data_IF_890133822717
#
_entry.id   IF_890133822717
#
_cell.length_a   1.000
_cell.length_b   1.000
_cell.length_c   1.000
_cell.angle_alpha   90.00
_cell.angle_beta   90.00
_cell.angle_gamma   90.00
#
_symmetry.space_group_name_H-M   'P 1'
#
loop_
_entity.id
_entity.type
_entity.pdbx_description
1 polymer ?
#
# COMPACT_ATOMS: atom_id res chain seq x y z
N UNK A 1 -33.78 5.63 14.77
CA UNK A 1 -33.35 5.21 14.23
C UNK A 1 -32.51 4.91 12.85
N UNK A 2 -33.00 6.09 11.87
CA UNK A 2 -32.00 5.86 11.02
C UNK A 2 -31.05 6.32 10.96
N UNK A 3 -30.94 6.91 12.20
CA UNK A 3 -28.93 7.82 12.21
C UNK A 3 -28.06 6.90 13.00
N UNK A 4 -28.62 5.38 13.30
CA UNK A 4 -28.07 4.10 13.83
C UNK A 4 -27.70 3.74 12.36
N UNK A 5 -28.65 3.43 11.60
CA UNK A 5 -27.84 2.95 10.10
C UNK A 5 -27.15 3.78 9.46
N UNK A 6 -27.21 5.12 9.26
CA UNK A 6 -26.33 5.96 8.31
C UNK A 6 -25.10 5.83 8.99
N UNK A 7 -25.07 5.70 10.78
CA UNK A 7 -23.59 5.86 11.38
C UNK A 7 -22.84 4.25 10.82
N UNK A 8 -23.83 3.61 11.01
CA UNK A 8 -23.24 2.29 10.56
C UNK A 8 -22.44 2.36 9.13
N UNK A 9 -22.96 2.19 8.36
CA UNK A 9 -22.79 2.66 7.44
C UNK A 9 -21.75 3.15 6.85
N UNK A 10 -21.56 4.56 7.41
CA UNK A 10 -20.58 5.53 7.17
C UNK A 10 -19.18 5.04 7.71
N UNK A 11 -19.50 4.27 9.33
CA UNK A 11 -18.36 3.86 9.83
C UNK A 11 -17.81 2.65 8.62
N UNK A 12 -18.17 1.47 8.19
CA UNK A 12 -17.90 0.46 7.58
C UNK A 12 -17.19 1.35 5.88
N UNK A 13 -17.60 1.84 5.61
CA UNK A 13 -17.28 2.54 4.18
C UNK A 13 -15.69 3.51 4.76
N UNK A 14 -15.64 3.97 6.03
CA UNK A 14 -14.83 5.07 6.34
C UNK A 14 -13.73 3.70 6.75
N UNK A 15 -13.88 2.41 7.02
CA UNK A 15 -13.03 1.38 7.47
C UNK A 15 -12.64 0.69 6.33
N UNK A 16 -13.81 0.51 5.13
CA UNK A 16 -13.17 0.07 4.06
C UNK A 16 -12.24 0.65 3.13
N UNK A 17 -12.04 2.00 3.30
CA UNK A 17 -11.43 3.18 2.24
C UNK A 17 -10.03 3.02 2.94
N UNK A 18 -10.08 2.87 4.54
CA UNK A 18 -8.69 3.03 5.10
C UNK A 18 -7.88 1.96 4.97
N UNK A 19 -9.08 0.81 4.91
CA UNK A 19 -7.76 -0.57 4.63
C UNK A 19 -7.26 -0.75 3.09
N UNK A 20 -8.27 -0.44 2.21
CA UNK A 20 -7.72 -0.27 1.05
C UNK A 20 -6.56 0.48 0.77
N UNK A 21 -6.54 1.77 1.30
CA UNK A 21 -5.51 3.06 1.12
C UNK A 21 -4.42 2.31 1.72
N UNK A 22 -4.30 1.65 2.71
CA UNK A 22 -3.16 1.04 3.73
C UNK A 22 -2.57 -0.15 2.88
N UNK A 23 -3.27 -0.63 2.31
CA UNK A 23 -2.93 -2.00 1.73
C UNK A 23 -2.23 -1.74 0.20
N UNK A 24 -2.85 -0.62 -0.60
CA UNK A 24 -2.28 -0.22 -1.93
C UNK A 24 -1.25 0.44 -1.74
N UNK A 25 -0.89 1.59 0.04
CA UNK A 25 0.60 2.38 0.24
C UNK A 25 1.66 0.78 0.48
N UNK A 26 1.21 -0.05 0.94
CA UNK A 26 2.16 -1.29 1.71
C UNK A 26 2.48 -1.77 0.15
N UNK A 27 1.39 -1.97 -1.02
CA UNK A 27 2.28 -2.60 -2.04
C UNK A 27 3.17 -2.17 -2.70
N UNK A 28 2.56 -0.72 -2.68
CA UNK A 28 3.43 0.21 -3.65
C UNK A 28 4.72 0.49 -3.06
N UNK A 29 4.84 0.34 -1.67
CA UNK A 29 6.31 0.76 -1.01
C UNK A 29 7.36 -0.59 -1.34
N UNK A 30 6.46 -1.83 -1.04
CA UNK A 30 7.03 -3.17 -1.01
C UNK A 30 7.53 -2.87 -2.49
N UNK A 31 6.56 -2.66 -3.82
CA UNK A 31 7.51 -2.76 -5.26
C UNK A 31 8.47 -1.62 -5.11
N UNK A 32 8.27 -0.83 -5.08
CA UNK A 32 9.19 0.13 -5.00
C UNK A 32 10.83 0.27 -4.71
N UNK A 33 10.55 -1.07 -3.06
CA UNK A 33 11.91 -1.48 -2.50
C UNK A 33 12.53 -2.61 -3.03
N UNK A 34 11.48 -3.23 -3.68
CA UNK A 34 12.12 -4.31 -4.87
C UNK A 34 12.99 -3.92 -5.71
N UNK A 35 12.26 -2.92 -6.48
CA UNK A 35 13.22 -2.44 -7.68
C UNK A 35 14.25 -1.48 -7.23
N UNK A 36 14.25 -0.89 -6.16
CA UNK A 36 15.04 -0.55 -5.93
C UNK A 36 16.37 -1.33 -5.35
N UNK A 37 15.93 -2.25 -4.41
CA UNK A 37 17.39 -3.25 -4.76
C UNK A 37 17.58 -4.32 -6.06
N UNK A 38 16.83 -4.45 -6.68
CA UNK A 38 16.84 -5.01 -7.94
C UNK A 38 17.94 -4.18 -8.90
N UNK A 39 18.16 -2.56 -8.54
CA UNK A 39 18.32 -1.98 -9.38
C UNK A 39 20.28 -1.68 -8.79
N UNK A 40 19.87 -1.64 -7.25
CA UNK A 40 21.24 -1.80 -6.84
C UNK A 40 22.33 -2.90 -6.98
N UNK A 41 21.76 -4.02 -6.86
CA UNK A 41 22.15 -4.94 -6.94
C UNK A 41 22.79 -5.30 -8.55
N UNK A 42 21.69 -4.95 -9.76
CA UNK A 42 22.15 -4.62 -10.76
C UNK A 42 23.65 -3.99 -11.22
N UNK A 43 23.58 -2.69 -10.64
CA UNK A 43 24.41 -1.95 -10.48
C UNK A 43 26.02 -2.34 -10.03
N UNK A 44 25.64 -2.82 -8.94
CA UNK A 44 27.04 -2.85 -8.00
C UNK A 44 27.47 -4.23 -9.16
N UNK A 45 26.79 -5.23 -9.85
CA UNK A 45 27.30 -6.35 -10.68
C UNK A 45 28.15 -5.65 -11.87
N UNK A 46 27.59 -4.72 -12.61
CA UNK A 46 28.18 -4.51 -13.71
C UNK A 46 29.23 -3.49 -13.38
N UNK A 47 29.31 -2.84 -12.35
CA UNK A 47 30.71 -2.61 -11.80
C UNK A 47 31.88 -3.48 -11.39
N UNK A 48 31.36 -4.21 -10.63
CA UNK A 48 32.44 -5.63 -10.64
C UNK A 48 32.70 -6.04 -11.72
N UNK A 49 32.49 -6.22 -12.28
CA UNK A 49 32.51 -6.87 -13.74
C UNK A 49 33.22 -5.91 -14.85
#
# INVERSE_FOLDING_TARGET
>A
MAMAMALAMALAMAMALALALAMAMAMALAMAMAMAMALAMAMAMAMAS
#
